data_IF_198433390275
#
_entry.id   IF_198433390275
#
_cell.length_a   1.000
_cell.length_b   1.000
_cell.length_c   1.000
_cell.angle_alpha   90.00
_cell.angle_beta   90.00
_cell.angle_gamma   90.00
#
_symmetry.space_group_name_H-M   'P 1'
#
loop_
_entity.id
_entity.type
_entity.pdbx_description
1 polymer ?
#
# COMPACT_ATOMS: atom_id res chain seq x y z
N UNK A 1 10.40 3.75 23.25
CA UNK A 1 9.24 4.70 22.82
C UNK A 1 8.79 5.62 22.99
N UNK A 2 7.99 6.19 22.47
CA UNK A 2 7.63 8.04 22.61
C UNK A 2 6.17 7.93 23.71
N UNK A 3 5.96 7.65 24.87
CA UNK A 3 4.93 7.23 25.58
C UNK A 3 4.20 8.57 26.14
N UNK A 4 5.06 9.80 26.03
CA UNK A 4 3.94 11.03 26.64
C UNK A 4 3.51 11.38 24.87
N UNK A 5 3.64 10.83 23.97
CA UNK A 5 3.07 11.09 22.45
C UNK A 5 1.17 11.54 22.88
N UNK A 6 0.63 12.21 22.64
CA UNK A 6 -0.60 12.42 22.60
C UNK A 6 -1.46 12.11 21.15
N UNK A 7 -0.38 11.78 20.65
CA UNK A 7 -1.07 11.19 19.56
C UNK A 7 0.22 10.75 18.16
N UNK A 8 0.12 9.56 18.01
CA UNK A 8 0.74 9.07 17.14
C UNK A 8 -0.16 7.47 16.15
N UNK A 9 -0.14 8.07 14.80
CA UNK A 9 -0.73 7.46 14.08
C UNK A 9 -0.33 6.74 12.59
N UNK A 10 -0.46 5.60 12.01
CA UNK A 10 0.11 5.08 10.84
C UNK A 10 -0.89 5.90 9.77
N UNK A 11 -0.35 6.26 8.69
CA UNK A 11 -0.77 7.01 7.05
C UNK A 11 -0.73 5.71 6.48
N UNK A 12 0.13 5.10 6.72
CA UNK A 12 -0.14 4.03 5.40
C UNK A 12 -0.18 2.72 6.32
N UNK A 13 0.30 1.35 5.65
CA UNK A 13 0.66 0.02 6.35
C UNK A 13 1.65 -0.28 5.30
N UNK A 14 2.84 -1.01 5.72
CA UNK A 14 3.89 -1.97 5.19
C UNK A 14 3.40 -3.40 5.25
N UNK A 15 3.66 -4.15 4.42
CA UNK A 15 3.52 -5.78 4.86
C UNK A 15 4.43 -6.33 5.95
N UNK A 16 4.14 -7.48 6.28
CA UNK A 16 5.24 -7.86 7.87
C UNK A 16 6.50 -8.13 7.37
N UNK A 17 6.78 -8.48 5.87
CA UNK A 17 8.07 -9.17 5.20
C UNK A 17 8.21 -8.41 4.17
N UNK A 18 7.87 -6.96 4.69
CA UNK A 18 8.18 -5.93 3.39
C UNK A 18 9.12 -4.46 4.04
N UNK A 19 10.23 -4.22 3.78
CA UNK A 19 11.06 -3.51 4.19
C UNK A 19 10.76 -2.13 3.80
N UNK A 20 11.33 -0.89 4.73
CA UNK A 20 11.09 0.69 3.87
C UNK A 20 10.44 1.80 4.01
N UNK A 21 10.25 2.99 3.84
CA UNK A 21 9.36 4.09 4.21
C UNK A 21 7.86 3.43 5.10
N UNK A 22 8.11 3.94 6.12
CA UNK A 22 7.01 3.72 6.74
C UNK A 22 6.32 5.36 7.35
N UNK A 23 5.05 6.18 7.31
CA UNK A 23 4.84 7.08 7.54
C UNK A 23 4.26 7.04 8.60
N UNK A 24 4.56 8.05 9.43
CA UNK A 24 3.48 8.28 10.85
C UNK A 24 3.05 9.56 11.44
N UNK A 25 2.00 10.00 11.76
CA UNK A 25 1.34 11.37 11.95
C UNK A 25 1.76 11.61 13.25
N UNK A 26 2.20 12.88 13.71
CA UNK A 26 2.34 13.04 14.84
C UNK A 26 1.12 14.29 15.28
N UNK A 27 0.34 14.27 14.35
CA UNK A 27 -0.81 15.55 14.60
C UNK A 27 -1.94 15.40 13.56
N UNK A 28 -3.31 15.73 13.99
CA UNK A 28 -4.46 14.81 13.23
C UNK A 28 -4.78 15.59 12.13
N UNK A 29 -4.07 17.05 11.95
CA UNK A 29 -4.22 17.33 10.78
C UNK A 29 -3.01 16.93 9.71
N UNK A 30 -2.27 16.75 10.37
CA UNK A 30 -1.17 15.64 9.06
C UNK A 30 -1.41 14.60 8.91
N UNK A 31 -2.26 14.15 9.62
CA UNK A 31 -2.78 12.46 9.56
C UNK A 31 -3.84 12.89 8.05
N UNK A 32 -4.47 13.92 8.43
CA UNK A 32 -5.87 14.24 7.27
C UNK A 32 -5.31 14.39 5.71
N UNK A 33 -4.13 15.16 6.13
CA UNK A 33 -3.49 15.95 4.80
C UNK A 33 -2.83 14.71 4.37
N UNK A 34 -2.46 13.97 4.40
CA UNK A 34 -1.63 12.59 4.44
C UNK A 34 -2.85 11.71 3.62
N UNK A 35 -3.73 11.45 4.72
CA UNK A 35 -4.72 10.64 3.97
C UNK A 35 -5.43 11.18 2.12
N UNK A 36 -5.19 12.40 2.30
CA UNK A 36 -6.29 13.09 1.03
C UNK A 36 -4.96 13.05 0.15
N UNK A 37 -4.12 13.25 0.14
CA UNK A 37 -2.88 12.75 -0.79
C UNK A 37 -3.38 11.10 -1.25
N UNK A 38 -3.26 10.58 -0.37
CA UNK A 38 -2.60 9.56 -0.62
C UNK A 38 -4.56 8.60 -1.60
N UNK A 39 -5.40 9.04 -0.90
CA UNK A 39 -6.88 9.23 -1.61
C UNK A 39 -6.77 9.95 -3.45
N UNK A 40 -5.98 10.90 -3.34
CA UNK A 40 -5.85 11.49 -4.61
C UNK A 40 -4.88 10.80 -5.45
N UNK A 41 -3.94 9.75 -5.11
CA UNK A 41 -3.42 9.27 -5.88
C UNK A 41 -1.66 10.50 -5.83
N UNK A 42 -1.63 11.26 -5.35
CA UNK A 42 -0.59 12.51 -5.48
C UNK A 42 0.71 12.05 -4.81
N UNK A 43 0.74 10.77 -4.15
CA UNK A 43 1.86 10.19 -3.79
C UNK A 43 2.15 9.25 -4.32
N UNK A 44 4.16 9.47 -4.73
CA UNK A 44 5.03 8.59 -5.66
C UNK A 44 5.10 8.00 -4.37
N UNK A 45 5.57 6.00 -4.95
CA UNK A 45 5.77 5.41 -4.51
C UNK A 45 6.37 4.20 -5.13
N UNK A 46 7.98 4.16 -4.82
CA UNK A 46 8.63 3.40 -5.65
C UNK A 46 9.37 2.01 -4.75
N UNK A 47 9.22 1.15 -5.30
CA UNK A 47 9.41 -0.08 -4.40
C UNK A 47 10.69 -0.75 -5.33
N UNK A 48 12.01 -1.23 -4.53
CA UNK A 48 12.66 -2.51 -5.39
C UNK A 48 11.99 -3.82 -4.89
N UNK A 49 12.28 -4.54 -5.46
CA UNK A 49 11.65 -6.18 -6.34
C UNK A 49 13.06 -6.43 -6.73
N UNK A 50 13.07 -7.99 -5.85
CA UNK A 50 13.91 -9.05 -6.73
C UNK A 50 12.78 -10.17 -7.07
N UNK A 51 12.65 -10.18 -8.48
CA UNK A 51 11.79 -11.20 -9.19
C UNK A 51 12.48 -12.27 -9.82
N UNK A 52 11.68 -13.49 -9.91
CA UNK A 52 12.12 -14.57 -10.44
C UNK A 52 12.21 -14.60 -12.02
N UNK A 53 13.24 -14.99 -12.47
CA UNK A 53 13.97 -15.08 -13.75
C UNK A 53 14.21 -13.68 -14.19
N UNK A 54 13.77 -13.28 -16.12
CA UNK A 54 14.06 -11.61 -16.61
C UNK A 54 12.73 -11.18 -16.53
N UNK A 55 12.55 -10.09 -15.87
CA UNK A 55 11.15 -9.39 -16.19
C UNK A 55 11.44 -8.85 -17.61
N UNK A 56 10.30 -8.78 -18.36
CA UNK A 56 10.41 -8.29 -19.59
C UNK A 56 10.36 -6.42 -20.18
N UNK A 57 11.20 -6.49 -20.16
CA UNK A 57 11.34 -4.62 -20.57
C UNK A 57 10.50 -4.01 -21.13
N UNK A 58 9.25 -4.52 -22.22
CA UNK A 58 8.28 -3.80 -22.50
C UNK A 58 7.25 -3.73 -21.31
N UNK A 59 7.13 -4.68 -20.47
CA UNK A 59 6.15 -4.48 -19.32
C UNK A 59 6.13 -3.69 -18.33
N UNK A 60 5.32 -2.01 -18.45
CA UNK A 60 5.84 -1.16 -17.57
C UNK A 60 4.72 -0.65 -16.53
N UNK A 61 3.45 -1.59 -16.91
CA UNK A 61 2.34 -1.55 -15.78
C UNK A 61 1.82 -2.85 -15.90
N UNK A 62 0.92 -3.31 -14.80
CA UNK A 62 -0.23 -4.88 -14.30
C UNK A 62 -1.34 -4.27 -14.06
N UNK A 63 -2.06 -4.18 -14.99
CA UNK A 63 -3.33 -4.09 -14.49
C UNK A 63 -4.05 -5.32 -14.53
N UNK A 64 -4.78 -5.97 -13.49
CA UNK A 64 -5.00 -7.10 -13.07
C UNK A 64 -6.51 -6.80 -11.68
N UNK A 65 -7.45 -7.29 -11.55
CA UNK A 65 -8.42 -6.58 -11.00
C UNK A 65 -8.07 -7.52 -9.31
N UNK A 66 -7.95 -7.18 -8.23
CA UNK A 66 -7.56 -8.02 -7.28
C UNK A 66 -9.02 -7.83 -5.98
N UNK A 67 -9.06 -9.12 -5.91
CA UNK A 67 -9.71 -10.03 -4.57
C UNK A 67 -9.28 -10.01 -3.32
N UNK A 68 -9.79 -8.95 -2.45
CA UNK A 68 -8.83 -9.38 -1.35
C UNK A 68 -10.08 -10.36 -0.21
N UNK A 69 -9.48 -11.66 0.20
CA UNK A 69 -10.28 -12.17 1.31
C UNK A 69 -9.17 -12.20 2.47
N UNK A 70 -10.03 -12.18 3.88
CA UNK A 70 -9.68 -12.43 4.90
C UNK A 70 -9.96 -13.45 5.56
N UNK A 71 -8.65 -14.77 6.29
CA UNK A 71 -8.98 -16.36 6.27
C UNK A 71 -9.43 -16.09 7.94
N UNK A 72 -10.02 -17.28 8.63
CA UNK A 72 -9.95 -17.04 9.81
C UNK A 72 -9.05 -16.99 10.81
N UNK A 73 -7.49 -16.72 10.43
CA UNK A 73 -6.68 -16.69 10.80
C UNK A 73 -6.37 -15.03 11.41
N UNK A 74 -7.27 -14.70 10.18
CA UNK A 74 -6.53 -13.10 10.15
C UNK A 74 -5.64 -12.75 9.45
N UNK A 75 -5.20 -13.57 8.78
CA UNK A 75 -4.40 -13.69 7.36
C UNK A 75 -5.26 -12.73 5.89
N UNK A 76 -4.50 -11.76 5.13
CA UNK A 76 -5.19 -11.23 3.92
C UNK A 76 -4.60 -12.06 2.56
N UNK A 77 -5.13 -12.36 2.07
CA UNK A 77 -4.81 -13.32 1.05
C UNK A 77 -5.31 -12.61 -0.28
N UNK A 78 -5.02 -11.75 -1.40
CA UNK A 78 -5.30 -11.70 -2.34
C UNK A 78 -5.27 -11.94 -3.91
N UNK A 79 -6.02 -12.23 -4.67
CA UNK A 79 -5.37 -12.93 -5.85
C UNK A 79 -6.68 -12.28 -6.79
N UNK A 80 -6.08 -12.59 -8.02
CA UNK A 80 -6.71 -11.88 -9.53
C UNK A 80 -7.74 -12.55 -9.79
N UNK A 81 -8.95 -11.37 -9.88
CA UNK A 81 -10.28 -12.33 -10.22
C UNK A 81 -10.99 -11.48 -10.89
N UNK A 82 -11.64 -11.36 -12.29
CA UNK A 82 -13.22 -10.25 -12.21
C UNK A 82 -13.85 -9.63 -11.39
N UNK A 83 -14.22 -10.49 -10.42
CA UNK A 83 -14.68 -9.74 -9.04
C UNK A 83 -14.23 -8.79 -8.07
N UNK A 84 -12.75 -8.46 -8.45
CA UNK A 84 -11.68 -7.97 -7.57
C UNK A 84 -11.83 -6.56 -8.12
N UNK A 85 -11.11 -5.71 -6.86
CA UNK A 85 -11.18 -4.10 -7.20
C UNK A 85 -10.23 -4.08 -8.41
N UNK A 86 -10.51 -2.95 -9.34
CA UNK A 86 -9.99 -2.46 -10.34
C UNK A 86 -8.14 -1.58 -9.46
N UNK A 87 -6.87 -2.75 -9.71
CA UNK A 87 -5.70 -1.55 -9.34
C UNK A 87 -4.98 -1.23 -10.68
N UNK A 88 -4.08 -0.48 -10.42
CA UNK A 88 -3.55 0.30 -11.38
C UNK A 88 -4.30 1.11 -12.11
N UNK A 89 -3.03 2.10 -12.30
CA UNK A 89 -3.91 3.81 -13.24
C UNK A 89 -5.19 3.19 -14.15
N UNK A 90 -6.13 3.56 -13.59
CA UNK A 90 -7.09 4.46 -14.76
C UNK A 90 -5.87 5.64 -14.90
N UNK A 91 -5.95 5.99 -16.28
CA UNK A 91 -5.35 7.39 -16.89
C UNK A 91 -6.68 8.04 -16.57
#
# INVERSE_FOLDING_TARGET
MRPEARFLELVHRLDRDTSGVLLVAKKRSALRSLHEQLREKGMQKDYLALVRGQWQSHVKSVQAPLLKNILQSGERIVRVSQEGKTVGNTL
#
